data_IF_360382566115
#
_entry.id   IF_360382566115
#
_cell.length_a   1.000
_cell.length_b   1.000
_cell.length_c   1.000
_cell.angle_alpha   90.00
_cell.angle_beta   90.00
_cell.angle_gamma   90.00
#
_symmetry.space_group_name_H-M   'P 1'
#
loop_
_entity.id
_entity.type
_entity.pdbx_description
1 polymer ?
#
# COMPACT_ATOMS: atom_id res chain seq x y z
N UNK A 1 29.34 80.25 -20.39
CA UNK A 1 29.42 79.84 -18.85
C UNK A 1 28.45 79.19 -18.25
N UNK A 2 28.34 78.11 -17.49
CA UNK A 2 27.25 76.80 -16.95
C UNK A 2 26.59 76.44 -17.29
N UNK A 3 26.53 75.01 -16.91
CA UNK A 3 25.58 73.79 -16.75
C UNK A 3 25.73 73.14 -18.29
N UNK A 4 25.33 71.64 -17.99
CA UNK A 4 25.57 71.18 -17.03
C UNK A 4 24.44 69.77 -17.81
N UNK A 5 25.45 69.02 -18.22
CA UNK A 5 25.38 67.44 -18.84
C UNK A 5 24.37 66.40 -18.44
N UNK A 6 22.89 66.79 -18.44
CA UNK A 6 21.93 65.84 -18.15
C UNK A 6 21.16 65.25 -18.99
N UNK A 7 21.87 65.22 -20.93
CA UNK A 7 20.64 64.74 -21.38
C UNK A 7 21.18 63.16 -22.13
N UNK A 8 22.29 62.84 -21.48
CA UNK A 8 22.72 61.42 -21.64
C UNK A 8 22.49 60.32 -20.97
N UNK A 9 21.98 60.46 -19.60
CA UNK A 9 21.71 59.49 -18.76
C UNK A 9 20.25 58.80 -18.87
N UNK A 10 19.71 59.38 -19.55
CA UNK A 10 18.03 59.04 -19.89
C UNK A 10 17.84 58.37 -20.85
N UNK A 11 18.87 58.50 -22.13
CA UNK A 11 18.63 57.73 -23.14
C UNK A 11 19.11 56.11 -22.71
N UNK A 12 19.78 55.87 -21.96
CA UNK A 12 20.14 54.24 -22.00
C UNK A 12 19.29 53.59 -20.94
N UNK A 13 18.73 54.28 -20.24
CA UNK A 13 17.43 53.07 -19.13
C UNK A 13 16.32 52.86 -20.05
N UNK A 14 15.94 53.10 -20.94
CA UNK A 14 14.51 52.58 -21.93
C UNK A 14 15.29 51.92 -22.61
N UNK A 15 16.82 51.76 -23.15
CA UNK A 15 17.00 50.27 -23.93
C UNK A 15 17.07 48.82 -23.16
N UNK A 16 17.56 49.15 -21.51
CA UNK A 16 17.46 48.14 -21.16
C UNK A 16 16.29 47.15 -20.46
N UNK A 17 15.36 48.15 -20.14
CA UNK A 17 13.84 47.64 -19.75
C UNK A 17 13.17 47.18 -20.96
N UNK A 18 13.27 47.31 -21.89
CA UNK A 18 12.64 47.04 -23.48
C UNK A 18 12.94 45.38 -23.44
N UNK A 19 14.36 45.28 -23.79
CA UNK A 19 14.77 44.09 -24.18
C UNK A 19 14.87 43.07 -23.29
N UNK A 20 13.71 42.78 -21.27
CA UNK A 20 14.23 41.85 -20.81
C UNK A 20 12.16 41.86 -20.52
N UNK A 21 11.78 42.56 -21.44
CA UNK A 21 10.25 42.12 -21.88
C UNK A 21 9.76 41.54 -22.92
N UNK A 22 10.96 40.88 -23.72
CA UNK A 22 10.35 40.31 -24.80
C UNK A 22 10.65 38.99 -24.56
N UNK A 23 10.90 38.21 -23.66
CA UNK A 23 11.28 36.89 -23.45
C UNK A 23 10.14 36.31 -22.53
N UNK A 24 9.32 36.85 -22.58
CA UNK A 24 7.64 36.49 -21.50
C UNK A 24 6.76 35.66 -22.92
N UNK A 25 7.05 34.96 -24.31
CA UNK A 25 5.81 35.15 -24.90
C UNK A 25 5.66 33.71 -25.19
N UNK A 26 6.33 32.73 -24.71
CA UNK A 26 6.62 31.62 -25.20
C UNK A 26 6.14 29.90 -24.66
N UNK A 27 5.06 30.59 -23.83
CA UNK A 27 4.51 29.70 -23.13
C UNK A 27 2.71 29.63 -23.33
N UNK A 28 2.30 28.83 -24.47
CA UNK A 28 1.46 27.52 -24.29
C UNK A 28 0.88 27.16 -25.63
N UNK A 29 1.77 26.44 -26.16
CA UNK A 29 1.12 25.23 -27.03
C UNK A 29 0.92 24.09 -26.33
N UNK A 30 -0.51 24.07 -26.84
CA UNK A 30 -2.04 22.93 -26.52
C UNK A 30 -0.57 21.94 -26.30
N UNK A 31 -1.33 21.20 -24.91
CA UNK A 31 -1.06 20.08 -24.71
C UNK A 31 -1.38 19.08 -25.66
N UNK A 32 -0.88 18.30 -26.36
CA UNK A 32 -1.49 16.89 -27.64
C UNK A 32 -2.78 16.60 -26.73
N UNK A 33 -3.68 17.11 -27.53
CA UNK A 33 -4.95 16.36 -27.23
C UNK A 33 -4.90 15.08 -27.62
N UNK A 34 -4.98 14.33 -26.11
CA UNK A 34 -4.59 12.46 -26.35
C UNK A 34 -5.93 12.14 -27.33
N UNK A 35 -5.55 11.36 -28.10
CA UNK A 35 -6.27 10.49 -29.03
C UNK A 35 -6.62 9.69 -28.13
N UNK A 36 -8.51 9.46 -28.33
CA UNK A 36 -8.98 8.46 -27.21
C UNK A 36 -8.61 7.26 -28.22
N UNK A 37 -7.95 6.35 -28.14
CA UNK A 37 -7.69 5.26 -28.67
C UNK A 37 -8.46 4.74 -29.05
N UNK A 38 -9.78 5.04 -30.40
CA UNK A 38 -11.08 4.17 -30.39
C UNK A 38 -10.72 2.50 -31.03
N UNK A 39 -10.88 1.72 -29.17
CA UNK A 39 -10.72 0.14 -29.41
C UNK A 39 -11.38 -0.39 -30.57
N UNK A 40 -10.89 -0.80 -31.47
CA UNK A 40 -11.75 -1.32 -32.23
C UNK A 40 -12.10 -2.60 -31.84
N UNK A 41 -13.60 -2.71 -31.96
CA UNK A 41 -14.48 -4.02 -31.13
C UNK A 41 -13.94 -4.92 -32.25
N UNK A 42 -13.65 -5.96 -32.58
CA UNK A 42 -13.68 -6.50 -33.61
C UNK A 42 -15.26 -7.28 -33.48
N UNK A 43 -15.96 -7.76 -34.01
CA UNK A 43 -16.94 -8.14 -33.80
C UNK A 43 -17.09 -9.80 -33.82
N UNK A 44 -17.32 -10.12 -32.26
CA UNK A 44 -17.57 -11.86 -32.17
C UNK A 44 -18.85 -12.37 -33.36
N UNK A 45 -17.90 -13.68 -33.72
CA UNK A 45 -18.94 -14.09 -34.69
C UNK A 45 -20.41 -14.91 -33.40
N UNK A 46 -21.24 -14.33 -33.22
CA UNK A 46 -22.46 -14.17 -32.40
C UNK A 46 -23.60 -14.80 -33.36
N UNK A 47 -24.62 -15.95 -32.95
CA UNK A 47 -25.46 -16.09 -34.01
C UNK A 47 -26.31 -14.91 -33.80
N UNK A 48 -26.74 -14.58 -35.09
CA UNK A 48 -27.71 -13.34 -35.30
C UNK A 48 -29.01 -12.98 -34.77
N UNK A 49 -29.69 -13.84 -33.99
CA UNK A 49 -31.01 -13.40 -33.01
C UNK A 49 -29.89 -12.46 -32.10
N UNK A 50 -28.45 -12.94 -31.55
CA UNK A 50 -27.95 -12.26 -30.47
C UNK A 50 -27.06 -11.25 -31.02
N UNK A 51 -27.24 -10.80 -32.13
CA UNK A 51 -26.56 -9.31 -32.54
C UNK A 51 -27.13 -8.02 -31.59
N UNK A 52 -26.05 -7.43 -31.44
CA UNK A 52 -26.92 -6.11 -30.86
C UNK A 52 -27.08 -6.23 -29.25
N UNK A 53 -26.87 -7.11 -28.62
CA UNK A 53 -27.43 -7.70 -27.61
C UNK A 53 -26.19 -7.25 -26.62
N UNK A 54 -26.43 -6.88 -25.18
CA UNK A 54 -25.12 -6.44 -24.57
C UNK A 54 -24.22 -7.35 -24.36
N UNK A 55 -24.05 -8.96 -24.23
CA UNK A 55 -23.39 -9.68 -23.96
C UNK A 55 -22.67 -10.24 -25.61
N UNK A 56 -23.52 -9.54 -26.62
CA UNK A 56 -22.78 -9.41 -28.40
C UNK A 56 -21.70 -8.49 -28.71
N UNK A 57 -21.48 -7.54 -27.56
CA UNK A 57 -20.82 -6.51 -27.49
C UNK A 57 -19.87 -6.47 -25.92
N UNK A 58 -20.23 -6.41 -25.33
CA UNK A 58 -19.18 -6.72 -24.08
C UNK A 58 -18.80 -8.04 -23.23
N UNK A 59 -17.20 -8.10 -23.35
CA UNK A 59 -16.37 -8.80 -22.85
C UNK A 59 -16.48 -8.49 -21.18
N UNK A 60 -16.67 -9.41 -20.81
CA UNK A 60 -15.92 -9.95 -18.98
C UNK A 60 -15.09 -10.23 -18.87
N UNK A 61 -14.00 -9.12 -18.31
CA UNK A 61 -12.58 -9.16 -17.81
C UNK A 61 -12.98 -10.05 -16.26
N UNK A 62 -12.90 -11.49 -16.24
CA UNK A 62 -12.47 -12.31 -15.78
C UNK A 62 -11.21 -11.93 -14.96
N UNK A 63 -11.08 -10.70 -14.63
CA UNK A 63 -9.33 -10.73 -14.52
C UNK A 63 -8.54 -11.66 -13.57
N UNK A 64 -7.50 -11.25 -13.86
CA UNK A 64 -6.23 -12.16 -13.55
C UNK A 64 -6.07 -12.42 -11.53
N UNK A 65 -6.07 -13.86 -11.24
CA UNK A 65 -6.38 -13.37 -10.05
C UNK A 65 -5.24 -12.57 -9.03
N UNK A 66 -5.70 -12.06 -7.86
CA UNK A 66 -5.22 -11.11 -7.08
C UNK A 66 -4.44 -11.76 -5.87
N UNK A 67 -2.92 -11.35 -5.84
CA UNK A 67 -2.29 -12.27 -4.58
C UNK A 67 -2.23 -11.02 -3.51
N UNK A 68 -3.05 -11.64 -2.52
CA UNK A 68 -3.20 -10.96 -1.16
C UNK A 68 -2.18 -11.16 0.18
N UNK A 69 -1.77 -10.79 0.77
CA UNK A 69 -0.40 -10.67 1.59
C UNK A 69 -0.56 -9.96 2.78
N UNK A 70 -0.10 -10.26 3.97
CA UNK A 70 0.38 -9.76 4.96
C UNK A 70 0.94 -10.41 6.23
N UNK A 71 1.11 -9.41 7.25
CA UNK A 71 1.66 -10.60 8.34
C UNK A 71 0.64 -10.30 9.68
N UNK A 72 0.92 -11.38 9.90
CA UNK A 72 -0.14 -11.75 11.24
C UNK A 72 0.86 -12.51 12.18
N UNK A 73 -0.40 -12.25 13.53
CA UNK A 73 0.30 -12.30 14.63
C UNK A 73 -1.06 -14.04 15.19
N UNK A 74 0.02 -14.73 15.67
CA UNK A 74 -0.58 -16.12 16.52
C UNK A 74 0.03 -16.19 17.69
N UNK A 75 -1.27 -16.20 18.54
CA UNK A 75 -1.63 -16.03 20.05
C UNK A 75 -1.46 -17.64 20.73
N UNK A 76 -1.44 -17.80 22.01
CA UNK A 76 -1.39 -19.34 22.67
C UNK A 76 -0.37 -20.57 22.08
N UNK A 77 0.31 -19.63 21.95
CA UNK A 77 1.74 -20.98 21.52
C UNK A 77 2.01 -21.62 23.15
N UNK A 78 2.67 -22.70 23.05
CA UNK A 78 3.10 -23.31 24.00
C UNK A 78 5.00 -23.25 23.98
N UNK A 79 5.16 -21.92 24.13
CA UNK A 79 6.63 -21.85 23.98
C UNK A 79 7.59 -22.05 22.77
N UNK A 80 7.03 -22.19 21.76
CA UNK A 80 7.56 -22.44 20.23
C UNK A 80 8.19 -20.89 19.75
N UNK A 81 7.26 -20.16 19.78
CA UNK A 81 7.48 -18.71 19.54
C UNK A 81 8.29 -18.03 20.19
N UNK A 82 8.39 -16.29 19.76
CA UNK A 82 9.08 -15.52 20.56
C UNK A 82 10.56 -15.60 19.96
N UNK A 83 10.53 -16.10 18.48
CA UNK A 83 12.08 -16.49 18.00
C UNK A 83 12.99 -15.10 17.49
N UNK A 84 14.02 -14.58 16.82
CA UNK A 84 14.33 -13.65 16.51
C UNK A 84 13.77 -13.33 14.69
N UNK A 85 13.28 -12.13 14.90
CA UNK A 85 12.92 -11.56 13.78
C UNK A 85 13.37 -10.85 13.25
N UNK A 86 13.62 -9.98 11.89
CA UNK A 86 14.04 -9.13 11.28
C UNK A 86 13.67 -8.02 11.97
N UNK A 87 14.08 -6.92 12.37
CA UNK A 87 13.70 -5.58 12.78
C UNK A 87 12.89 -4.75 12.20
N UNK A 88 12.91 -4.88 10.89
CA UNK A 88 11.69 -4.02 9.67
C UNK A 88 10.57 -5.00 9.58
N UNK A 89 10.70 -5.98 10.12
CA UNK A 89 9.30 -6.97 9.61
C UNK A 89 8.58 -6.20 11.25
N UNK A 90 9.67 -6.86 12.75
CA UNK A 90 9.30 -6.06 14.43
C UNK A 90 8.82 -4.69 14.15
N UNK A 91 9.32 -3.55 13.87
CA UNK A 91 8.84 -2.44 13.27
C UNK A 91 7.31 -2.26 12.72
N UNK A 92 6.96 -2.76 11.67
CA UNK A 92 6.33 -3.00 10.80
C UNK A 92 4.96 -3.29 11.61
N UNK A 93 5.34 -4.65 12.37
CA UNK A 93 4.13 -5.34 13.11
C UNK A 93 3.37 -4.30 14.21
N UNK A 94 4.66 -3.34 14.83
CA UNK A 94 4.81 -2.85 16.47
C UNK A 94 3.64 -1.66 16.01
N UNK A 95 3.84 -1.13 14.56
CA UNK A 95 3.02 -0.20 14.11
C UNK A 95 1.49 -0.48 14.15
N UNK A 96 1.48 -1.82 13.13
CA UNK A 96 0.15 -2.46 12.52
C UNK A 96 -0.68 -2.69 14.40
N UNK A 97 -0.11 -3.54 15.35
CA UNK A 97 -0.67 -3.83 16.81
C UNK A 97 -0.74 -2.26 17.10
N UNK A 98 -0.01 -1.12 17.11
CA UNK A 98 -0.51 -0.16 17.53
C UNK A 98 -1.70 0.54 16.92
N UNK A 99 -2.04 0.21 15.74
CA UNK A 99 -2.98 1.26 15.16
C UNK A 99 -4.44 0.41 15.27
N UNK A 100 -3.88 -0.90 15.29
CA UNK A 100 -5.36 -1.83 16.37
C UNK A 100 -5.73 -1.92 17.47
N UNK A 101 -5.04 -0.81 18.80
CA UNK A 101 -4.77 -0.36 19.76
C UNK A 101 -4.49 -1.52 20.80
N UNK A 102 -3.70 -2.37 20.34
CA UNK A 102 -3.01 -3.20 21.01
C UNK A 102 -1.78 -2.79 22.30
N UNK A 103 -1.69 -2.81 23.46
CA UNK A 103 -1.17 -2.26 24.37
C UNK A 103 -1.97 -1.27 24.93
N UNK A 104 -2.81 -0.58 24.57
CA UNK A 104 -3.63 0.39 25.30
C UNK A 104 -5.30 -0.43 26.03
N UNK A 105 -4.96 -0.49 27.21
CA UNK A 105 -6.40 -0.78 27.75
C UNK A 105 -7.37 -1.52 27.73
N UNK A 106 -7.03 -2.83 27.01
CA UNK A 106 -7.74 -3.89 26.07
C UNK A 106 -8.12 -4.81 27.60
N UNK A 107 -8.97 -5.37 27.78
CA UNK A 107 -9.55 -6.35 29.14
C UNK A 107 -8.86 -7.65 28.56
N UNK A 108 -7.38 -7.98 29.05
CA UNK A 108 -7.14 -9.14 28.71
C UNK A 108 -6.72 -10.19 29.69
N UNK A 109 -7.50 -9.80 30.64
CA UNK A 109 -7.04 -11.11 32.10
C UNK A 109 -7.27 -12.67 31.23
N UNK A 110 -6.56 -13.35 31.78
CA UNK A 110 -6.02 -14.08 31.24
C UNK A 110 -5.57 -14.55 29.86
N UNK A 111 -5.33 -13.87 29.31
CA UNK A 111 -4.86 -14.38 27.86
C UNK A 111 -3.48 -13.79 27.64
N UNK A 112 -2.52 -14.94 26.53
CA UNK A 112 -1.49 -14.59 26.03
C UNK A 112 -0.98 -13.31 25.97
N UNK A 113 -1.97 -11.74 25.94
CA UNK A 113 -1.51 -10.81 25.84
C UNK A 113 -1.16 -10.22 27.21
N UNK A 114 -1.51 -10.67 27.91
CA UNK A 114 -1.06 -10.05 29.96
C UNK A 114 0.34 -10.97 30.24
N UNK A 115 0.92 -9.06 30.71
CA UNK A 115 1.86 -9.54 31.35
C UNK A 115 2.03 -10.41 32.96
N UNK A 116 2.90 -11.23 32.80
CA UNK A 116 2.28 -12.43 34.35
C UNK A 116 2.65 -11.28 35.74
N UNK A 117 3.50 -10.30 35.31
CA UNK A 117 4.40 -9.82 36.64
C UNK A 117 2.96 -8.95 36.90
N UNK A 118 3.20 -7.62 35.97
CA UNK A 118 2.30 -6.12 36.30
C UNK A 118 0.68 -6.43 35.83
N UNK A 119 0.03 -7.88 35.80
CA UNK A 119 -1.50 -7.88 35.20
C UNK A 119 -1.80 -6.55 34.24
N UNK A 120 -0.93 -6.26 33.35
CA UNK A 120 -1.21 -4.68 32.67
C UNK A 120 -0.89 -5.54 30.72
N UNK A 121 -1.57 -5.17 30.14
CA UNK A 121 -1.85 -5.54 28.79
C UNK A 121 0.28 -5.55 28.20
N UNK A 122 0.63 -6.10 27.45
CA UNK A 122 1.68 -6.34 27.28
C UNK A 122 1.68 -5.38 26.18
N UNK A 123 3.02 -4.23 26.31
CA UNK A 123 3.09 -3.58 24.90
C UNK A 123 3.71 -4.26 23.17
N UNK A 124 2.93 -3.46 22.70
CA UNK A 124 3.45 -4.52 20.86
C UNK A 124 5.30 -5.10 21.13
N UNK A 125 6.21 -4.71 21.21
CA UNK A 125 7.52 -5.15 21.49
C UNK A 125 7.39 -5.90 22.16
N UNK A 126 6.83 -6.12 23.55
CA UNK A 126 6.82 -6.80 24.35
C UNK A 126 6.52 -8.29 23.98
N UNK A 127 5.10 -8.63 23.33
CA UNK A 127 4.27 -9.34 22.64
C UNK A 127 4.86 -10.37 21.54
N UNK A 128 5.83 -9.04 20.80
CA UNK A 128 6.67 -10.01 19.65
C UNK A 128 8.15 -10.51 20.19
N UNK A 129 8.38 -10.45 21.28
CA UNK A 129 9.04 -11.04 22.18
C UNK A 129 8.92 -12.45 23.20
N UNK A 130 7.25 -12.37 23.33
CA UNK A 130 7.03 -13.34 24.12
C UNK A 130 7.16 -14.58 23.08
N UNK A 131 7.49 -15.60 23.72
CA UNK A 131 7.23 -17.48 23.54
C UNK A 131 6.44 -17.76 23.35
N UNK A 132 5.10 -17.58 23.69
CA UNK A 132 3.85 -17.75 23.52
C UNK A 132 2.89 -17.01 22.22
N UNK A 133 4.05 -16.31 21.37
CA UNK A 133 3.55 -15.89 20.08
C UNK A 133 4.62 -15.65 19.20
N UNK A 134 3.84 -15.67 18.07
CA UNK A 134 4.53 -15.80 16.61
C UNK A 134 3.55 -15.03 15.70
N UNK A 135 5.02 -14.16 14.85
CA UNK A 135 4.67 -13.81 13.55
C UNK A 135 4.93 -14.65 12.36
N UNK A 136 3.58 -14.37 11.38
CA UNK A 136 3.77 -15.11 10.51
C UNK A 136 3.30 -14.19 9.52
N UNK A 137 3.91 -14.77 8.20
CA UNK A 137 3.26 -14.36 6.95
C UNK A 137 2.24 -15.15 6.43
N UNK A 138 1.24 -14.49 5.91
CA UNK A 138 -0.17 -14.50 5.36
C UNK A 138 0.15 -14.78 4.01
N UNK A 139 -0.40 -15.43 3.22
CA UNK A 139 -0.40 -15.06 2.01
C UNK A 139 -1.56 -16.15 0.89
N UNK A 140 -2.67 -15.42 -0.02
CA UNK A 140 -3.81 -15.82 -0.29
C UNK A 140 -3.90 -15.62 -1.44
N UNK A 141 -4.35 -16.09 -2.65
CA UNK A 141 -4.92 -15.98 -4.10
C UNK A 141 -6.61 -15.03 -4.12
N UNK A 142 -7.01 -14.29 -4.55
CA UNK A 142 -7.99 -13.98 -4.84
C UNK A 142 -8.94 -13.86 -5.58
N UNK A 143 -9.96 -14.42 -6.07
CA UNK A 143 -10.76 -14.25 -7.86
C UNK A 143 -11.30 -12.54 -7.67
N UNK A 144 -10.99 -12.17 -9.08
CA UNK A 144 -11.11 -10.79 -9.20
C UNK A 144 -12.97 -10.97 -9.02
N UNK A 145 -13.60 -9.90 -8.39
CA UNK A 145 -15.15 -10.09 -8.21
C UNK A 145 -15.60 -11.18 -7.28
N UNK A 146 -14.56 -11.53 -6.14
CA UNK A 146 -15.07 -12.07 -5.25
C UNK A 146 -16.08 -11.14 -4.00
N UNK A 147 -17.12 -11.95 -3.89
CA UNK A 147 -18.31 -11.22 -3.06
C UNK A 147 -17.92 -10.94 -1.59
N UNK A 148 -18.26 -10.01 -1.05
CA UNK A 148 -18.33 -10.04 0.70
C UNK A 148 -17.97 -11.36 1.36
N UNK A 149 -17.38 -11.66 2.33
CA UNK A 149 -17.33 -12.58 2.72
C UNK A 149 -16.93 -14.41 2.19
N UNK A 150 -16.38 -13.77 0.70
CA UNK A 150 -15.82 -15.29 0.47
C UNK A 150 -14.85 -15.47 1.12
N UNK A 151 -14.64 -16.95 1.43
CA UNK A 151 -13.87 -18.17 1.96
C UNK A 151 -13.32 -18.43 0.96
N UNK A 152 -11.65 -18.18 1.50
CA UNK A 152 -10.49 -18.64 0.78
C UNK A 152 -9.65 -19.45 1.54
N UNK A 153 -8.74 -20.36 1.00
CA UNK A 153 -7.30 -20.96 1.74
C UNK A 153 -6.15 -19.91 1.87
N UNK A 154 -5.34 -19.61 2.71
CA UNK A 154 -4.41 -19.03 2.66
C UNK A 154 -3.06 -19.98 3.18
N UNK A 155 -2.10 -19.55 2.34
CA UNK A 155 -0.73 -20.36 2.80
C UNK A 155 0.13 -19.61 3.90
N UNK A 156 0.16 -20.04 5.51
CA UNK A 156 0.96 -19.25 6.42
C UNK A 156 2.28 -19.59 6.73
N UNK A 157 3.24 -19.09 6.53
CA UNK A 157 5.09 -19.39 7.23
C UNK A 157 4.51 -18.76 8.25
N UNK A 158 5.65 -19.29 9.32
CA UNK A 158 6.28 -18.72 10.61
C UNK A 158 7.23 -18.38 10.23
N UNK A 159 7.65 -16.96 10.95
CA UNK A 159 8.97 -16.33 10.70
C UNK A 159 9.59 -15.98 11.63
N UNK A 160 9.14 -16.61 12.91
CA UNK A 160 9.94 -16.42 14.72
C UNK A 160 9.33 -17.45 15.24
N UNK A 161 8.75 -18.44 14.91
CA UNK A 161 8.70 -19.80 15.48
C UNK A 161 8.91 -20.96 14.84
N UNK A 162 9.07 -22.70 15.85
CA UNK A 162 9.41 -23.66 15.54
C UNK A 162 8.19 -24.32 15.20
N UNK A 163 7.30 -24.36 16.00
CA UNK A 163 5.97 -24.81 15.45
C UNK A 163 4.44 -23.85 15.71
N UNK A 164 3.84 -23.98 15.04
CA UNK A 164 2.14 -23.30 15.04
C UNK A 164 1.15 -23.52 15.71
N UNK A 165 1.77 -24.97 16.58
CA UNK A 165 0.25 -26.14 16.88
C UNK A 165 0.24 -25.54 17.98
N UNK A 166 -1.31 -25.67 18.44
CA UNK A 166 -2.21 -25.17 19.45
C UNK A 166 -2.03 -23.43 19.44
N UNK A 167 -1.84 -22.77 18.38
CA UNK A 167 -1.71 -21.37 18.35
C UNK A 167 -2.84 -20.89 17.44
N UNK A 168 -4.05 -20.14 17.71
CA UNK A 168 -4.83 -19.19 17.05
C UNK A 168 -4.03 -17.42 16.28
N UNK A 169 -4.33 -17.72 14.95
CA UNK A 169 -4.17 -16.53 14.26
C UNK A 169 -4.95 -14.95 14.83
N UNK A 170 -4.70 -14.32 15.59
CA UNK A 170 -5.72 -13.49 16.21
C UNK A 170 -5.96 -11.98 15.13
N UNK A 171 -4.77 -11.46 14.77
CA UNK A 171 -5.21 -10.42 13.49
C UNK A 171 -3.92 -10.85 12.61
N UNK A 172 -4.47 -10.21 11.43
CA UNK A 172 -3.82 -9.93 10.10
C UNK A 172 -4.10 -9.03 9.23
N UNK A 173 -3.58 -8.33 8.80
CA UNK A 173 -3.91 -6.75 8.07
C UNK A 173 -3.37 -7.53 6.67
N UNK A 174 -4.45 -7.84 5.59
CA UNK A 174 -3.97 -8.92 4.28
C UNK A 174 -4.25 -7.21 3.42
N UNK A 175 -3.10 -7.35 2.57
CA UNK A 175 -3.41 -6.19 1.35
C UNK A 175 -3.01 -7.02 -0.03
N UNK A 176 -3.07 -5.88 -1.05
CA UNK A 176 -2.98 -6.76 -2.30
C UNK A 176 -1.24 -6.38 -2.88
N UNK A 177 -1.16 -7.35 -3.43
CA UNK A 177 0.29 -7.71 -3.84
C UNK A 177 1.59 -8.26 -2.92
N UNK A 178 2.23 -8.71 -3.16
CA UNK A 178 3.28 -8.82 -2.34
C UNK A 178 3.86 -8.32 -0.88
N UNK A 179 4.16 -9.09 0.09
CA UNK A 179 4.26 -8.09 1.44
C UNK A 179 5.55 -6.79 1.47
N UNK A 180 4.48 -5.97 1.81
CA UNK A 180 5.19 -4.73 2.06
C UNK A 180 6.39 -5.27 3.83
N UNK A 181 7.38 -4.26 3.80
CA UNK A 181 7.73 -4.29 5.00
C UNK A 181 7.48 -2.55 5.00
N UNK A 182 7.38 -1.63 6.43
CA UNK A 182 7.46 -0.32 6.35
C UNK A 182 9.16 0.23 6.36
N UNK A 183 8.76 0.75 5.41
CA UNK A 183 9.91 1.34 4.82
C UNK A 183 10.73 0.36 3.35
N UNK A 184 10.13 -0.42 3.26
CA UNK A 184 9.91 -0.97 1.85
C UNK A 184 10.48 0.47 0.84
N UNK A 185 11.31 -0.37 -0.49
CA UNK A 185 11.49 0.17 -1.91
C UNK A 185 10.61 -0.09 -2.17
N UNK A 186 9.36 0.42 -2.62
CA UNK A 186 8.08 0.22 -3.60
C UNK A 186 8.30 0.37 -5.02
N UNK A 187 8.88 -0.60 -5.59
CA UNK A 187 9.25 -0.80 -7.06
C UNK A 187 8.01 -0.44 -8.29
N UNK A 188 7.55 1.04 -7.99
CA UNK A 188 6.29 1.06 -8.70
C UNK A 188 6.95 0.92 -10.50
N UNK A 189 6.73 -0.47 -10.57
CA UNK A 189 5.94 -0.10 -12.36
C UNK A 189 5.53 0.40 -13.27
N UNK A 190 6.13 1.41 -13.08
CA UNK A 190 5.72 2.71 -14.61
C UNK A 190 5.26 1.60 -15.91
#
# INVERSE_FOLDING_TARGET
MQTGTWKSVFAVACVGVLATLAVGLGGCSGGEKREVERVNITPRSVPEPLRGTIGSLATSSAGEPMLISGFGLVVGLNGTGGGLLDERIAATMEREMALLGVGQGADVEGTSLEDPITRRPKTAGQLLRDKNVAVVLVQAVLPRGAPANYQFDAYVQAMNATSLEGGRLWTTTLRLGPVGVFGGVQTRKV
#
